data_IF_865180289349
#
_entry.id   IF_865180289349
#
_cell.length_a   1.000
_cell.length_b   1.000
_cell.length_c   1.000
_cell.angle_alpha   90.00
_cell.angle_beta   90.00
_cell.angle_gamma   90.00
#
_symmetry.space_group_name_H-M   'P 1'
#
loop_
_entity.id
_entity.type
_entity.pdbx_description
1 polymer ?
#
# COMPACT_ATOMS: atom_id res chain seq x y z
N UNK A 1 7.75 9.54 -1.01
CA UNK A 1 6.95 8.77 -0.91
C UNK A 1 6.68 7.27 -1.76
N UNK A 2 7.32 6.33 -1.21
CA UNK A 2 7.98 4.95 -1.95
C UNK A 2 6.96 4.16 -1.67
N UNK A 3 6.69 3.14 -2.56
CA UNK A 3 5.41 2.14 -2.46
C UNK A 3 6.54 1.03 -3.04
N UNK A 4 6.45 0.15 -2.16
CA UNK A 4 7.19 -0.93 -2.09
C UNK A 4 6.68 -2.38 -1.77
N UNK A 5 6.90 -3.33 -1.92
CA UNK A 5 6.22 -4.92 -1.79
C UNK A 5 7.56 -5.73 -1.90
N UNK A 6 8.13 -6.01 -0.62
CA UNK A 6 8.91 -6.97 -0.46
C UNK A 6 9.37 -8.51 0.28
N UNK A 7 7.89 -8.82 0.35
CA UNK A 7 7.37 -9.93 1.42
C UNK A 7 6.61 -11.16 0.53
N UNK A 8 7.39 -12.01 0.36
CA UNK A 8 6.64 -13.26 -0.61
C UNK A 8 5.53 -13.19 -0.84
N UNK A 9 4.88 -14.01 0.03
CA UNK A 9 3.68 -14.97 -0.22
C UNK A 9 2.45 -13.98 0.68
N UNK A 10 2.53 -12.76 0.49
CA UNK A 10 1.79 -11.59 1.69
C UNK A 10 0.34 -11.37 0.69
N UNK A 11 -0.60 -10.79 1.04
CA UNK A 11 -1.66 -10.14 0.88
C UNK A 11 -0.80 -8.60 -0.25
N UNK A 12 -1.42 -8.13 -0.73
CA UNK A 12 -1.70 -6.95 -1.68
C UNK A 12 -1.25 -5.78 -0.44
N UNK A 13 -0.16 -5.16 -0.47
CA UNK A 13 -0.25 -4.26 0.73
C UNK A 13 1.00 -2.87 0.19
N UNK A 14 0.65 -1.95 0.72
CA UNK A 14 1.81 -0.76 0.48
C UNK A 14 2.37 -0.08 2.16
N UNK A 15 3.99 0.02 1.58
CA UNK A 15 4.35 0.88 2.41
C UNK A 15 4.52 2.34 1.63
N UNK A 16 4.57 3.35 2.90
CA UNK A 16 4.57 4.68 2.95
C UNK A 16 5.60 4.91 3.10
N UNK A 17 6.34 5.65 2.93
CA UNK A 17 7.53 6.12 3.39
C UNK A 17 7.84 7.95 3.52
N UNK A 18 8.03 9.10 4.11
CA UNK A 18 8.32 9.99 3.94
C UNK A 18 9.03 10.87 5.44
N UNK A 19 9.98 11.11 4.74
CA UNK A 19 11.64 11.43 5.93
C UNK A 19 11.04 10.47 7.28
N UNK A 20 10.72 10.87 8.82
CA UNK A 20 10.90 10.12 9.90
C UNK A 20 9.42 9.69 9.68
N UNK A 21 8.74 9.41 9.15
CA UNK A 21 7.29 8.88 8.91
C UNK A 21 7.43 7.57 8.03
N UNK A 22 6.59 6.64 8.77
CA UNK A 22 6.00 5.49 8.27
C UNK A 22 4.81 4.99 8.43
N UNK A 23 4.25 4.18 7.33
CA UNK A 23 3.09 3.54 7.20
C UNK A 23 2.87 2.46 6.60
N UNK A 24 1.88 1.12 6.83
CA UNK A 24 1.62 -0.13 6.17
C UNK A 24 0.47 -0.09 6.16
N UNK A 25 -0.08 -0.37 4.81
CA UNK A 25 -1.62 -0.46 4.78
C UNK A 25 -1.55 -2.06 4.08
N UNK A 26 -2.79 -2.74 4.46
CA UNK A 26 -3.46 -4.03 3.45
C UNK A 26 -4.30 -3.22 2.71
N UNK A 27 -4.36 -3.72 1.20
CA UNK A 27 -5.51 -3.45 0.42
C UNK A 27 -5.98 -4.78 0.13
N UNK A 28 -7.63 -4.56 0.45
CA UNK A 28 -8.85 -5.84 0.06
C UNK A 28 -9.17 -5.34 -1.16
N UNK A 29 -9.34 -5.85 -2.14
CA UNK A 29 -9.41 -6.06 -3.69
C UNK A 29 -10.48 -6.32 -3.51
N UNK A 30 -11.65 -6.74 -3.09
CA UNK A 30 -12.46 -7.86 -2.68
C UNK A 30 -13.55 -6.78 -2.03
N UNK A 31 -13.46 -6.38 -1.57
CA UNK A 31 -14.23 -4.92 -0.39
C UNK A 31 -14.01 -3.85 -1.14
N UNK A 32 -12.71 -3.60 -1.91
CA UNK A 32 -12.41 -2.27 -2.39
C UNK A 32 -12.32 -1.82 -1.02
N UNK A 33 -11.41 -1.58 -0.24
CA UNK A 33 -10.75 -0.98 0.94
C UNK A 33 -9.86 -1.27 1.10
N UNK A 34 -9.11 -0.22 2.27
CA UNK A 34 -7.96 -0.36 2.56
C UNK A 34 -7.54 -0.38 4.47
N UNK A 35 -7.02 -1.48 5.08
CA UNK A 35 -6.80 -1.60 6.30
C UNK A 35 -5.24 -0.84 6.36
N UNK A 36 -5.33 -0.10 7.65
CA UNK A 36 -3.89 0.10 8.42
C UNK A 36 -3.17 -0.91 9.09
N UNK A 37 -2.09 -1.59 8.95
CA UNK A 37 -1.20 -2.55 9.40
C UNK A 37 -0.47 -1.46 10.67
N UNK A 38 0.22 -0.83 10.05
CA UNK A 38 0.85 0.36 10.86
C UNK A 38 1.17 1.40 10.37
N UNK A 39 1.18 2.55 11.72
CA UNK A 39 1.76 3.38 11.35
C UNK A 39 2.63 4.36 12.44
N UNK A 40 3.26 5.22 11.82
CA UNK A 40 4.50 5.99 12.74
C UNK A 40 4.64 7.21 12.68
N UNK A 41 4.51 8.24 13.71
CA UNK A 41 5.06 9.62 13.41
C UNK A 41 3.73 10.42 12.60
N UNK A 42 2.47 9.59 12.36
CA UNK A 42 1.63 10.20 11.34
C UNK A 42 0.65 11.07 12.13
N UNK A 43 0.24 12.14 11.38
CA UNK A 43 -0.70 12.68 12.19
C UNK A 43 -2.50 12.41 11.31
N UNK A 44 -3.15 12.77 11.82
CA UNK A 44 -5.07 12.32 11.30
C UNK A 44 -4.86 12.59 9.95
N UNK A 45 -4.61 14.07 9.79
CA UNK A 45 -4.72 14.79 8.44
C UNK A 45 -3.62 14.04 7.58
N UNK A 46 -2.36 13.17 7.86
CA UNK A 46 -1.41 12.97 6.87
C UNK A 46 -2.03 11.18 6.76
N UNK A 47 -2.84 10.80 7.55
CA UNK A 47 -3.58 9.58 7.63
C UNK A 47 -5.06 9.73 6.55
N UNK A 48 -5.35 10.83 6.10
CA UNK A 48 -6.46 10.90 5.14
C UNK A 48 -5.63 10.94 3.62
N UNK A 49 -4.85 11.94 3.84
CA UNK A 49 -4.29 12.13 2.50
C UNK A 49 -3.66 11.35 1.82
N UNK A 50 -2.62 10.27 2.72
CA UNK A 50 -2.22 9.26 2.41
C UNK A 50 -3.90 7.85 1.86
N UNK A 51 -4.55 7.83 2.62
CA UNK A 51 -5.89 7.14 1.91
C UNK A 51 -6.26 7.28 0.74
N UNK A 52 -6.38 8.87 0.45
CA UNK A 52 -6.61 9.10 -0.76
C UNK A 52 -5.87 8.99 -1.59
N UNK A 53 -4.56 9.25 -1.44
CA UNK A 53 -3.77 8.63 -2.86
C UNK A 53 -4.04 7.38 -3.05
N UNK A 54 -3.86 6.74 -1.98
CA UNK A 54 -3.92 5.14 -2.35
C UNK A 54 -5.36 4.87 -3.13
N UNK A 55 -6.21 5.25 -2.73
CA UNK A 55 -7.93 5.11 -3.51
C UNK A 55 -8.19 6.00 -4.81
N UNK A 56 -7.19 7.25 -4.87
CA UNK A 56 -7.10 7.77 -6.07
C UNK A 56 -5.98 6.77 -7.47
N UNK A 57 -5.33 5.92 -6.67
CA UNK A 57 -4.48 4.87 -7.80
C UNK A 57 -4.57 3.58 -7.58
N UNK A 58 -5.81 3.01 -6.45
CA UNK A 58 -6.23 1.62 -6.07
C UNK A 58 -6.06 0.82 -7.57
N UNK A 59 -6.59 1.04 -8.60
CA UNK A 59 -6.26 0.23 -10.12
C UNK A 59 -5.58 0.10 -10.59
N UNK A 60 -4.28 0.95 -10.25
CA UNK A 60 -2.98 0.81 -11.20
C UNK A 60 -1.55 0.38 -9.77
N UNK A 61 -2.30 0.40 -8.39
CA UNK A 61 -1.55 -0.46 -7.47
C UNK A 61 -1.79 -1.67 -7.41
N UNK A 62 -2.99 -2.23 -7.62
CA UNK A 62 -3.57 -3.67 -7.56
C UNK A 62 -2.84 -4.49 -9.35
N UNK A 63 -3.15 -3.54 -10.38
CA UNK A 63 -2.61 -4.28 -11.48
C UNK A 63 -0.70 -3.78 -11.42
N UNK A 64 -0.25 -3.44 -11.00
CA UNK A 64 1.07 -3.20 -10.92
C UNK A 64 1.59 -4.47 -9.91
N UNK A 65 1.17 -4.92 -8.56
CA UNK A 65 1.21 -5.75 -7.94
C UNK A 65 1.28 -7.13 -8.20
N UNK A 66 -0.32 -7.14 -8.99
CA UNK A 66 -0.34 -8.71 -10.10
C UNK A 66 0.63 -8.72 -11.51
N UNK A 67 1.14 -7.95 -11.93
CA UNK A 67 2.45 -7.92 -12.64
C UNK A 67 3.70 -8.23 -12.36
N UNK A 68 3.74 -7.85 -10.67
CA UNK A 68 5.03 -8.08 -10.16
C UNK A 68 4.87 -9.54 -9.75
N UNK A 69 3.64 -10.06 -9.21
CA UNK A 69 3.75 -11.35 -8.83
C UNK A 69 3.80 -12.65 -9.88
N UNK A 70 3.00 -12.10 -11.47
CA UNK A 70 3.51 -12.87 -12.50
C UNK A 70 4.98 -12.68 -12.95
N UNK A 71 5.41 -11.86 -12.59
CA UNK A 71 7.28 -11.78 -13.18
C UNK A 71 7.94 -12.90 -12.43
N UNK A 72 7.27 -13.23 -10.72
CA UNK A 72 7.94 -13.34 -9.71
C UNK A 72 7.37 -15.20 -10.29
N UNK A 73 6.99 -15.80 -10.59
CA UNK A 73 6.87 -16.64 -10.83
C UNK A 73 7.10 -17.43 -12.04
N UNK A 74 8.33 -18.65 -11.89
CA UNK A 74 8.71 -19.19 -12.79
C UNK A 74 8.24 -19.76 -13.83
#
# INVERSE_FOLDING_TARGET
>A
MFFYANEGNEPIHIHCINGDMECKFWIDVESFDIQEAFAFKMSPRDKRQIRKIIFEHFEYIVEQWQEFQRRRQP
#
